data_IF_212302289364
#
_entry.id   IF_212302289364
#
_cell.length_a   1.000
_cell.length_b   1.000
_cell.length_c   1.000
_cell.angle_alpha   90.00
_cell.angle_beta   90.00
_cell.angle_gamma   90.00
#
_symmetry.space_group_name_H-M   'P 1'
#
loop_
_entity.id
_entity.type
_entity.pdbx_description
1 polymer ?
#
# COMPACT_ATOMS: atom_id res chain seq x y z
N UNK A 1 24.80 38.79 11.08
CA UNK A 1 24.38 37.62 9.88
C UNK A 1 23.10 39.15 10.43
N UNK A 2 22.66 39.18 8.88
CA UNK A 2 21.15 40.40 8.83
C UNK A 2 20.49 39.35 9.59
N UNK A 3 19.22 40.00 10.25
CA UNK A 3 17.95 39.36 11.13
C UNK A 3 17.50 38.56 10.59
N UNK A 4 16.80 38.32 9.16
CA UNK A 4 16.38 37.49 8.18
C UNK A 4 17.09 36.52 7.77
N UNK A 5 18.25 36.42 7.79
CA UNK A 5 19.07 35.38 7.65
C UNK A 5 19.38 34.44 9.01
N UNK A 6 19.38 34.98 10.25
CA UNK A 6 19.15 34.31 11.58
C UNK A 6 18.13 33.63 11.25
N UNK A 7 16.96 34.52 11.22
CA UNK A 7 15.44 33.94 10.85
C UNK A 7 15.53 32.60 10.10
N UNK A 8 16.11 32.61 9.29
CA UNK A 8 16.05 31.56 7.89
C UNK A 8 17.07 30.24 8.67
N UNK A 9 17.65 30.52 9.16
CA UNK A 9 19.13 29.85 9.40
C UNK A 9 17.89 28.70 11.02
N UNK A 10 17.16 29.56 12.04
CA UNK A 10 16.55 28.88 12.94
C UNK A 10 15.34 28.05 12.37
N UNK A 11 14.43 28.62 11.20
CA UNK A 11 13.74 27.71 10.70
C UNK A 11 14.33 26.34 10.05
N UNK A 12 15.47 26.60 8.75
CA UNK A 12 16.10 25.40 8.80
C UNK A 12 16.69 24.41 10.04
N UNK A 13 17.11 24.70 11.05
CA UNK A 13 17.29 24.02 12.01
C UNK A 13 15.81 23.57 12.67
N UNK A 14 15.13 23.76 13.02
CA UNK A 14 13.88 23.57 13.21
C UNK A 14 13.07 22.50 12.42
N UNK A 15 13.08 23.02 11.09
CA UNK A 15 12.61 21.83 10.25
C UNK A 15 13.38 20.66 9.76
N UNK A 16 14.31 20.75 10.43
CA UNK A 16 15.36 19.19 10.68
C UNK A 16 15.34 18.53 11.65
N UNK A 17 15.28 18.86 13.08
CA UNK A 17 14.62 18.83 14.13
C UNK A 17 13.48 17.95 13.91
N UNK A 18 12.50 18.63 13.20
CA UNK A 18 11.21 17.88 13.21
C UNK A 18 11.13 16.89 12.29
N UNK A 19 11.74 16.85 11.55
CA UNK A 19 12.08 15.59 10.47
C UNK A 19 12.77 14.71 11.20
N UNK A 20 14.19 14.65 11.90
CA UNK A 20 14.46 13.72 12.71
C UNK A 20 13.37 12.93 13.70
N UNK A 21 12.73 14.15 14.63
CA UNK A 21 11.59 13.31 15.34
C UNK A 21 10.54 12.45 14.69
N UNK A 22 10.19 12.71 13.67
CA UNK A 22 8.91 12.23 12.65
C UNK A 22 9.66 10.71 12.09
N UNK A 23 11.19 10.52 12.06
CA UNK A 23 11.68 9.12 11.91
C UNK A 23 11.41 8.29 12.77
N UNK A 24 11.42 8.63 13.85
CA UNK A 24 11.09 7.55 15.35
C UNK A 24 9.87 7.00 15.29
N UNK A 25 8.79 7.86 14.57
CA UNK A 25 7.37 6.57 14.28
C UNK A 25 7.41 6.11 13.14
N UNK A 26 8.38 5.90 12.70
CA UNK A 26 8.39 5.34 10.90
C UNK A 26 8.86 3.75 11.59
N UNK A 27 8.20 3.29 10.83
CA UNK A 27 8.51 1.15 10.93
C UNK A 27 9.70 1.32 11.16
N UNK A 28 10.28 0.07 11.27
CA UNK A 28 11.31 -0.76 11.27
C UNK A 28 11.88 -0.99 9.65
N UNK A 29 13.04 0.00 9.06
CA UNK A 29 13.29 -0.55 7.85
C UNK A 29 13.39 -1.49 7.29
N UNK A 30 12.51 -1.75 6.05
CA UNK A 30 12.11 -3.27 5.41
C UNK A 30 11.46 -4.16 6.23
N UNK A 31 10.87 -3.99 7.46
CA UNK A 31 10.00 -5.09 8.37
C UNK A 31 8.57 -5.34 7.46
N UNK A 32 8.95 -6.79 7.45
CA UNK A 32 7.85 -7.48 6.04
C UNK A 32 6.16 -7.25 6.91
N UNK A 33 6.23 -7.19 8.16
CA UNK A 33 5.24 -7.31 8.85
C UNK A 33 4.92 -6.23 9.39
N UNK A 34 5.58 -5.33 9.14
CA UNK A 34 4.77 -3.80 9.62
C UNK A 34 3.43 -3.92 8.54
N UNK A 35 1.98 -2.99 9.47
CA UNK A 35 0.93 -3.02 9.52
C UNK A 35 0.74 -2.52 7.15
N UNK A 36 1.90 -1.66 7.24
CA UNK A 36 1.80 -0.50 6.46
C UNK A 36 2.53 -1.44 5.01
N UNK A 37 3.24 -2.86 5.31
CA UNK A 37 3.65 -3.52 4.22
C UNK A 37 3.17 -5.00 4.36
N UNK A 38 2.10 -5.28 5.06
CA UNK A 38 1.52 -6.21 5.22
C UNK A 38 -0.10 -6.10 4.88
N UNK A 39 -1.13 -6.26 6.09
CA UNK A 39 -2.33 -6.06 6.23
C UNK A 39 -2.77 -5.32 7.23
N UNK A 40 -4.14 -4.68 6.66
CA UNK A 40 -5.09 -3.66 7.79
C UNK A 40 -6.47 -4.37 8.44
N UNK A 41 -6.41 -4.77 9.92
CA UNK A 41 -7.44 -5.26 10.43
C UNK A 41 -8.86 -4.18 9.95
N UNK A 42 -9.49 -5.25 8.76
CA UNK A 42 -10.98 -4.78 8.75
C UNK A 42 -12.23 -4.68 9.58
N UNK A 43 -12.26 -5.43 9.80
CA UNK A 43 -13.43 -6.09 11.30
C UNK A 43 -13.84 -7.55 11.42
N UNK A 44 -14.11 -7.90 12.92
CA UNK A 44 -14.14 -9.14 13.00
C UNK A 44 -16.15 -9.86 13.23
N UNK A 45 -15.92 -10.73 12.74
CA UNK A 45 -16.96 -11.67 12.90
C UNK A 45 -17.22 -12.77 13.55
N UNK A 46 -18.51 -13.32 14.68
CA UNK A 46 -18.50 -14.42 14.94
C UNK A 46 -17.89 -15.61 14.22
N UNK A 47 -17.19 -16.69 14.31
CA UNK A 47 -16.53 -17.90 13.51
C UNK A 47 -17.69 -18.70 13.68
N UNK A 48 -18.71 -18.56 14.01
CA UNK A 48 -19.52 -20.05 14.29
C UNK A 48 -20.40 -20.18 13.34
N UNK A 49 -19.86 -21.64 12.51
CA UNK A 49 -20.40 -22.09 10.76
C UNK A 49 -20.05 -21.80 9.83
N UNK A 50 -19.12 -20.52 9.77
CA UNK A 50 -18.47 -19.76 8.82
C UNK A 50 -16.98 -20.77 8.37
N UNK A 51 -16.71 -20.98 9.45
CA UNK A 51 -15.23 -21.90 9.10
C UNK A 51 -15.15 -22.65 8.54
N UNK A 52 -16.41 -23.84 8.30
CA UNK A 52 -16.86 -24.87 7.32
C UNK A 52 -17.10 -24.27 5.72
N UNK A 53 -17.40 -23.46 5.60
CA UNK A 53 -17.42 -22.53 4.34
C UNK A 53 -15.93 -22.09 3.99
N UNK A 54 -15.08 -21.71 4.80
CA UNK A 54 -14.07 -21.60 4.18
C UNK A 54 -13.22 -22.18 3.99
N UNK A 55 -13.31 -23.83 4.69
CA UNK A 55 -12.42 -25.13 4.29
C UNK A 55 -12.98 -25.85 3.04
N UNK A 56 -14.30 -25.11 2.84
CA UNK A 56 -15.25 -25.83 1.78
C UNK A 56 -14.80 -25.12 0.35
N UNK A 57 -13.72 -23.64 0.43
CA UNK A 57 -13.26 -23.14 -0.54
C UNK A 57 -14.30 -22.07 -1.25
N UNK A 58 -15.80 -21.77 -0.29
CA UNK A 58 -16.95 -20.54 0.09
C UNK A 58 -16.74 -19.51 1.04
N UNK A 59 -16.74 -17.95 -0.04
CA UNK A 59 -16.91 -17.05 1.19
C UNK A 59 -18.19 -16.89 1.60
N UNK A 60 -18.01 -16.53 2.92
CA UNK A 60 -19.51 -16.57 3.36
C UNK A 60 -20.40 -15.60 3.12
N UNK A 61 -21.59 -15.60 2.84
CA UNK A 61 -22.23 -14.56 2.64
C UNK A 61 -22.01 -13.48 3.29
N UNK A 62 -21.53 -13.61 4.77
CA UNK A 62 -21.59 -12.62 5.90
C UNK A 62 -20.32 -11.57 5.87
N UNK A 63 -19.15 -12.25 5.18
CA UNK A 63 -18.12 -11.56 4.68
C UNK A 63 -18.32 -10.63 3.25
N UNK A 64 -18.68 -11.56 2.68
CA UNK A 64 -19.16 -10.14 1.62
C UNK A 64 -20.45 -9.41 1.56
N UNK A 65 -21.23 -9.31 1.83
CA UNK A 65 -22.33 -8.29 2.36
C UNK A 65 -21.84 -7.36 3.70
N UNK A 66 -20.66 -7.53 4.23
CA UNK A 66 -19.82 -6.75 5.21
C UNK A 66 -18.64 -5.88 4.11
N UNK A 67 -18.14 -6.70 3.57
CA UNK A 67 -16.65 -5.92 2.88
C UNK A 67 -17.98 -4.61 1.80
N UNK A 68 -18.91 -5.35 1.20
CA UNK A 68 -19.27 -4.41 0.46
C UNK A 68 -20.27 -3.20 1.14
N UNK A 69 -20.44 -3.30 2.15
CA UNK A 69 -21.10 -2.32 3.34
C UNK A 69 -19.89 -1.30 4.05
N UNK A 70 -18.96 -1.84 3.89
CA UNK A 70 -17.62 -1.33 4.07
C UNK A 70 -17.22 -0.01 2.52
N UNK A 71 -17.70 -0.76 1.74
CA UNK A 71 -17.88 0.42 0.45
C UNK A 71 -16.84 -0.76 -0.39
N UNK A 72 -16.50 -1.98 -0.14
CA UNK A 72 -15.27 -2.77 -1.03
C UNK A 72 -16.18 -3.50 -2.62
N UNK A 73 -16.98 -2.55 -3.19
CA UNK A 73 -18.02 -2.84 -4.14
C UNK A 73 -17.67 -2.69 -5.62
N UNK A 74 -18.01 -3.29 -6.43
CA UNK A 74 -18.29 -2.88 -7.90
C UNK A 74 -18.66 -0.87 -8.18
N UNK A 75 -19.11 -0.67 -7.65
CA UNK A 75 -19.52 0.79 -7.51
C UNK A 75 -18.26 1.39 -7.40
N UNK A 76 -17.64 1.42 -6.28
CA UNK A 76 -16.27 1.85 -6.18
C UNK A 76 -14.53 1.59 -6.84
N UNK A 77 -15.37 0.62 -7.78
CA UNK A 77 -14.07 0.34 -8.96
C UNK A 77 -13.57 -0.80 -7.82
N UNK A 78 -13.54 -2.06 -7.05
CA UNK A 78 -13.22 -2.59 -6.17
C UNK A 78 -13.42 -4.21 -6.86
N UNK A 79 -12.64 -4.94 -6.82
CA UNK A 79 -12.79 -6.23 -7.38
C UNK A 79 -13.77 -7.60 -6.50
N UNK A 80 -15.01 -7.56 -6.55
CA UNK A 80 -15.63 -8.26 -5.43
C UNK A 80 -15.47 -9.33 -5.66
N UNK A 81 -16.25 -10.19 -4.57
CA UNK A 81 -16.12 -11.43 -3.85
C UNK A 81 -17.41 -12.35 -4.93
N UNK A 82 -17.80 -12.34 -5.85
CA UNK A 82 -18.61 -13.32 -6.81
C UNK A 82 -17.89 -14.98 -7.01
N UNK A 83 -19.43 -15.48 -6.89
CA UNK A 83 -18.48 -16.87 -7.15
C UNK A 83 -17.97 -17.11 -8.37
N UNK A 84 -16.98 -17.88 -8.42
CA UNK A 84 -16.38 -17.95 -9.34
C UNK A 84 -14.52 -17.08 -9.79
N UNK A 85 -14.90 -15.80 -9.38
CA UNK A 85 -13.76 -14.27 -9.16
C UNK A 85 -12.38 -14.81 -8.33
N UNK A 86 -12.72 -15.62 -7.31
CA UNK A 86 -12.10 -15.55 -5.86
C UNK A 86 -11.38 -17.08 -5.83
N UNK A 87 -10.39 -17.13 -5.54
CA UNK A 87 -9.66 -18.50 -5.17
C UNK A 87 -9.60 -18.35 -3.38
N UNK A 88 -9.27 -19.72 -3.01
CA UNK A 88 -8.83 -19.72 -1.47
C UNK A 88 -7.94 -20.84 -0.99
N UNK A 89 -6.90 -19.83 -0.80
CA UNK A 89 -5.91 -20.73 0.06
C UNK A 89 -6.03 -20.62 1.13
N UNK A 90 -5.23 -21.76 1.64
CA UNK A 90 -4.72 -22.03 3.75
C UNK A 90 -3.33 -21.40 3.72
N UNK A 91 -3.30 -20.71 4.03
CA UNK A 91 -1.81 -20.10 4.95
C UNK A 91 -1.71 -20.73 5.97
N UNK A 92 -0.44 -21.68 5.25
CA UNK A 92 -0.06 -22.54 6.34
C UNK A 92 1.24 -21.78 7.71
N UNK A 93 1.67 -20.75 7.28
CA UNK A 93 2.38 -19.96 8.27
C UNK A 93 2.07 -19.10 9.20
N UNK A 94 0.42 -18.57 8.71
CA UNK A 94 0.04 -17.42 9.99
C UNK A 94 -1.16 -18.21 10.15
N UNK A 95 -1.73 -19.71 10.03
CA UNK A 95 -2.43 -20.26 10.43
C UNK A 95 -4.22 -19.39 10.02
N UNK A 96 -4.66 -19.42 8.63
CA UNK A 96 -5.48 -18.42 8.14
C UNK A 96 -6.22 -19.16 6.82
N UNK A 97 -7.14 -18.25 5.77
CA UNK A 97 -6.88 -18.40 4.84
C UNK A 97 -6.51 -16.95 3.90
N UNK A 98 -6.28 -17.10 2.96
CA UNK A 98 -5.54 -15.93 1.78
C UNK A 98 -7.02 -15.94 0.70
N UNK A 99 -7.57 -15.12 0.51
CA UNK A 99 -8.39 -14.90 -0.84
C UNK A 99 -7.91 -13.75 -1.79
N UNK A 100 -7.75 -14.62 -2.61
CA UNK A 100 -7.25 -14.48 -3.94
C UNK A 100 -8.30 -13.70 -4.79
N UNK A 101 -7.97 -12.92 -5.48
CA UNK A 101 -8.89 -12.29 -6.32
C UNK A 101 -8.83 -12.49 -7.61
N UNK A 102 -9.46 -12.77 -8.79
CA UNK A 102 -8.97 -12.66 -10.01
C UNK A 102 -9.77 -11.26 -10.62
N UNK A 103 -8.67 -10.16 -10.91
CA UNK A 103 -9.32 -8.84 -11.49
C UNK A 103 -9.49 -8.88 -13.16
N UNK A 104 -8.95 -9.86 -14.10
CA UNK A 104 -9.60 -10.34 -15.11
C UNK A 104 -8.56 -9.12 -16.07
N UNK A 105 -7.15 -9.44 -15.27
CA UNK A 105 -6.26 -8.30 -15.93
C UNK A 105 -5.50 -8.61 -17.53
N UNK A 106 -5.46 -8.06 -18.34
CA UNK A 106 -4.99 -8.41 -20.05
C UNK A 106 -3.79 -9.45 -19.56
N UNK A 107 -2.79 -8.65 -19.08
CA UNK A 107 -1.67 -9.58 -19.04
C UNK A 107 -1.11 -10.19 -17.81
N UNK A 108 -1.31 -10.29 -16.82
CA UNK A 108 -1.60 -10.98 -15.56
C UNK A 108 -2.68 -11.18 -15.25
N UNK A 109 -3.59 -12.51 -15.48
CA UNK A 109 -4.34 -13.25 -15.07
C UNK A 109 -4.59 -14.43 -14.23
N UNK A 110 -2.97 -14.13 -13.22
CA UNK A 110 -3.02 -14.75 -12.10
C UNK A 110 -4.52 -14.03 -10.86
N UNK A 111 -4.95 -14.67 -10.10
CA UNK A 111 -5.77 -14.55 -8.89
C UNK A 111 -4.68 -13.40 -7.55
N UNK A 112 -5.02 -12.29 -7.20
CA UNK A 112 -4.03 -11.60 -6.51
C UNK A 112 -4.81 -11.49 -4.97
N UNK A 113 -4.02 -11.63 -3.66
CA UNK A 113 -4.15 -11.98 -2.51
C UNK A 113 -5.38 -10.28 -2.40
N UNK A 114 -5.98 -10.60 -1.84
CA UNK A 114 -6.67 -9.04 -1.38
C UNK A 114 -7.21 -8.97 0.42
N UNK A 115 -7.79 -10.49 0.34
CA UNK A 115 -8.09 -10.18 2.29
C UNK A 115 -7.04 -12.11 2.78
N UNK A 116 -7.31 -11.58 3.98
CA UNK A 116 -6.97 -12.62 4.82
C UNK A 116 -7.54 -12.95 5.93
N UNK A 117 -7.92 -13.79 5.90
CA UNK A 117 -8.53 -14.08 7.62
C UNK A 117 -8.25 -15.30 8.28
N UNK A 118 -8.51 -14.87 9.33
CA UNK A 118 -7.83 -15.76 11.07
C UNK A 118 -8.99 -15.72 11.55
N UNK A 119 -8.97 -17.22 11.86
CA UNK A 119 -9.53 -17.26 13.28
C UNK A 119 -8.70 -17.45 14.45
N UNK A 120 -9.11 -15.84 15.78
CA UNK A 120 -8.56 -15.75 16.70
C UNK A 120 -9.70 -16.16 17.78
N UNK A 121 -9.69 -16.62 19.08
CA UNK A 121 -10.87 -16.36 19.54
C UNK A 121 -11.81 -16.51 19.43
N UNK A 122 -12.32 -17.43 18.82
CA UNK A 122 -14.02 -17.48 18.08
C UNK A 122 -14.23 -16.78 17.05
N UNK A 123 -13.56 -15.88 17.00
CA UNK A 123 -14.18 -14.94 15.80
C UNK A 123 -13.19 -14.69 14.45
N UNK A 124 -13.86 -14.80 13.35
CA UNK A 124 -13.46 -14.35 12.38
C UNK A 124 -12.53 -12.87 12.16
N UNK A 125 -11.14 -13.02 12.30
CA UNK A 125 -10.96 -11.58 11.88
C UNK A 125 -10.49 -11.53 10.14
N UNK A 126 -11.28 -10.58 9.48
CA UNK A 126 -11.13 -9.96 8.13
C UNK A 126 -9.56 -9.15 8.19
N UNK A 127 -8.56 -9.31 8.16
CA UNK A 127 -7.70 -8.38 6.89
C UNK A 127 -7.60 -8.18 5.29
N UNK A 128 -7.24 -6.93 5.34
CA UNK A 128 -6.71 -6.21 3.85
C UNK A 128 -5.33 -6.59 3.67
N UNK A 129 -5.30 -7.05 2.72
CA UNK A 129 -3.94 -7.05 2.28
C UNK A 129 -3.18 -5.34 1.39
N UNK A 130 -2.48 -4.90 2.12
CA UNK A 130 -1.74 -4.02 0.79
C UNK A 130 -0.94 -3.97 -0.21
N UNK A 131 -1.24 -3.16 -1.23
CA UNK A 131 -0.41 -3.33 -1.82
C UNK A 131 1.04 -3.53 -1.89
N UNK A 132 1.77 -3.03 -1.08
CA UNK A 132 3.71 -4.05 -1.32
C UNK A 132 3.06 -5.38 -1.25
N UNK A 133 2.35 -5.84 -0.69
CA UNK A 133 2.54 -7.42 -0.89
C UNK A 133 2.48 -7.85 -2.27
N UNK A 134 1.72 -6.97 -2.80
CA UNK A 134 1.56 -7.58 -4.57
C UNK A 134 3.09 -7.00 -5.26
N UNK A 135 3.75 -6.08 -5.02
CA UNK A 135 4.66 -5.63 -5.28
C UNK A 135 6.13 -6.78 -4.92
N UNK A 136 5.96 -7.29 -3.62
CA UNK A 136 7.21 -7.96 -3.31
C UNK A 136 7.12 -9.62 -4.09
N UNK A 137 5.73 -9.95 -3.97
CA UNK A 137 5.23 -11.36 -4.83
C UNK A 137 5.40 -11.11 -6.37
N UNK A 138 4.91 -9.83 -6.64
CA UNK A 138 4.99 -10.15 -8.31
C UNK A 138 5.89 -9.07 -9.38
N UNK A 139 6.62 -7.79 -8.59
CA UNK A 139 7.49 -7.18 -9.13
C UNK A 139 8.32 -8.18 -10.16
N UNK A 140 9.16 -9.19 -9.65
CA UNK A 140 10.29 -9.68 -10.62
C UNK A 140 9.34 -10.35 -12.23
N UNK A 141 7.65 -10.71 -12.06
CA UNK A 141 7.04 -10.81 -13.27
C UNK A 141 6.19 -9.97 -13.99
N UNK A 142 5.79 -8.98 -13.24
CA UNK A 142 5.43 -8.25 -13.70
C UNK A 142 6.53 -6.99 -14.69
N UNK A 143 7.25 -6.35 -13.83
CA UNK A 143 8.25 -5.87 -14.38
C UNK A 143 9.55 -5.82 -14.96
N UNK A 144 10.08 -7.31 -14.50
CA UNK A 144 11.68 -7.90 -14.72
C UNK A 144 12.38 -7.02 -14.13
N UNK A 145 12.31 -6.54 -12.81
CA UNK A 145 13.02 -5.78 -12.12
C UNK A 145 12.73 -6.39 -10.17
N UNK A 146 13.67 -6.79 -9.91
CA UNK A 146 14.37 -7.98 -8.68
C UNK A 146 14.09 -6.64 -7.25
N UNK A 147 14.33 -5.25 -7.62
CA UNK A 147 14.44 -4.26 -6.54
C UNK A 147 12.94 -3.98 -6.38
N UNK A 148 11.97 -4.47 -6.02
CA UNK A 148 10.76 -3.95 -5.43
C UNK A 148 10.32 -2.66 -4.81
N UNK A 149 11.34 -1.90 -4.66
CA UNK A 149 11.27 -0.30 -4.23
C UNK A 149 11.82 0.59 -5.92
N UNK A 150 12.38 0.23 -6.74
CA UNK A 150 12.14 0.48 -7.97
C UNK A 150 11.37 0.73 -8.72
N UNK A 151 11.00 -0.91 -8.69
CA UNK A 151 9.27 -1.07 -9.07
C UNK A 151 8.57 -0.67 -9.04
N UNK A 152 8.14 -0.23 -7.57
CA UNK A 152 7.72 0.15 -7.33
C UNK A 152 7.45 1.67 -7.53
N UNK A 153 8.69 2.72 -7.19
CA UNK A 153 8.33 3.81 -7.85
C UNK A 153 8.67 4.20 -9.31
N UNK A 154 9.25 3.47 -10.50
CA UNK A 154 9.83 3.83 -11.89
C UNK A 154 8.37 3.09 -12.92
N UNK A 155 8.27 2.11 -12.24
CA UNK A 155 7.43 1.10 -13.23
C UNK A 155 5.85 1.00 -12.87
N UNK A 156 5.23 0.57 -11.39
CA UNK A 156 3.90 1.17 -11.14
C UNK A 156 3.34 2.46 -10.82
N UNK A 157 4.40 3.41 -9.93
CA UNK A 157 4.06 4.62 -9.49
C UNK A 157 4.79 5.57 -10.16
N UNK A 158 5.13 5.25 -11.42
CA UNK A 158 5.89 5.92 -12.07
C UNK A 158 5.80 7.78 -12.91
N UNK A 159 4.55 7.77 -12.47
CA UNK A 159 3.85 9.67 -12.76
C UNK A 159 4.25 10.19 -11.70
N UNK A 160 3.83 9.45 -10.07
CA UNK A 160 4.48 10.41 -9.04
C UNK A 160 5.57 10.48 -9.04
N UNK A 161 6.68 10.10 -9.21
CA UNK A 161 7.72 10.01 -9.10
C UNK A 161 8.94 11.68 -10.61
N UNK A 162 7.88 11.32 -11.75
CA UNK A 162 7.84 12.17 -12.97
C UNK A 162 7.52 13.67 -12.61
N UNK A 163 6.31 13.52 -11.95
CA UNK A 163 5.86 14.96 -11.18
C UNK A 163 6.97 15.60 -9.67
N UNK A 164 6.96 14.49 -9.21
CA UNK A 164 8.51 14.81 -8.22
C UNK A 164 9.45 15.59 -9.01
N UNK A 165 10.11 14.95 -9.90
CA UNK A 165 11.43 15.21 -10.95
C UNK A 165 11.07 17.26 -11.54
N UNK A 166 9.75 16.62 -11.78
CA UNK A 166 9.18 18.24 -12.50
C UNK A 166 9.01 19.31 -11.37
N UNK A 167 8.41 18.73 -10.17
CA UNK A 167 8.84 20.38 -8.89
C UNK A 167 10.71 20.42 -8.55
N UNK A 168 10.72 19.58 -8.05
CA UNK A 168 12.32 19.63 -8.33
C UNK A 168 13.25 20.65 -9.11
N UNK A 169 12.94 20.14 -10.71
CA UNK A 169 13.01 20.94 -11.60
C UNK A 169 13.19 22.58 -11.83
N UNK A 170 11.85 22.82 -11.91
CA UNK A 170 11.13 23.94 -11.56
C UNK A 170 11.40 24.93 -9.87
N UNK A 171 11.62 24.29 -9.47
CA UNK A 171 12.32 25.17 -7.97
C UNK A 171 13.95 25.17 -8.56
N UNK A 172 14.41 24.55 -9.13
CA UNK A 172 15.94 24.70 -9.39
C UNK A 172 15.94 26.23 -10.16
N UNK A 173 14.91 25.93 -11.24
CA UNK A 173 15.60 27.04 -12.29
C UNK A 173 14.41 28.79 -11.83
N UNK A 174 13.67 28.17 -10.61
CA UNK A 174 13.22 29.65 -10.14
C UNK A 174 14.29 29.65 -9.27
N UNK A 175 15.20 29.02 -8.14
CA UNK A 175 16.36 29.75 -7.42
C UNK A 175 17.44 29.87 -8.73
N UNK A 176 17.66 29.41 -9.81
CA UNK A 176 18.22 30.24 -10.91
C UNK A 176 17.99 31.49 -11.24
N UNK A 177 16.54 31.45 -11.40
CA UNK A 177 16.48 32.80 -11.75
C UNK A 177 16.44 33.83 -10.67
N UNK A 178 16.06 33.89 -9.65
CA UNK A 178 16.29 34.72 -8.30
C UNK A 178 18.06 35.06 -8.26
N UNK A 179 18.91 34.40 -8.57
CA UNK A 179 20.11 34.55 -7.99
C UNK A 179 20.55 35.37 -9.33
N UNK A 180 19.89 35.40 -10.75
CA UNK A 180 20.24 35.99 -11.63
C UNK A 180 20.63 37.89 -11.19
N UNK A 181 21.58 38.11 -11.17
CA UNK A 181 21.89 39.76 -10.83
C UNK A 181 21.34 40.23 -12.01
N UNK A 182 20.20 41.10 -11.52
CA UNK A 182 20.21 42.83 -12.16
C UNK A 182 21.81 43.29 -12.76
N UNK A 183 22.77 43.43 -13.74
CA UNK A 183 23.15 44.03 -14.21
C UNK A 183 24.66 43.97 -14.26
N UNK A 184 24.16 42.42 -14.97
CA UNK A 184 25.69 41.85 -15.85
C UNK A 184 25.21 41.07 -16.90
N UNK A 185 24.93 42.13 -18.34
CA UNK A 185 25.21 42.11 -19.73
C UNK A 185 26.01 43.09 -20.31
#
# INVERSE_FOLDING_TARGET
MKPESLVGLLMVLFLAALFVYVVEDVPAFGDKYSPANRYVKLFSIDAEGLTESLEAGKVPPAIKNEVERIGFNKENNFPTLEEGAYEIERNEEEGGWDLLIAEGELYFKEPLKYYFVKEEDGKLTIYRYNWPVRVLEKAEEETAVINTVTAGLADYRGYDTMFEETVIFSGAVCVILLMRRRGRL
#
